data_IF_795516367704
#
_entry.id   IF_795516367704
#
_cell.length_a   1.000
_cell.length_b   1.000
_cell.length_c   1.000
_cell.angle_alpha   90.00
_cell.angle_beta   90.00
_cell.angle_gamma   90.00
#
_symmetry.space_group_name_H-M   'P 1'
#
loop_
_entity.id
_entity.type
_entity.pdbx_description
1 polymer ?
#
# COMPACT_ATOMS: atom_id res chain seq x y z
N UNK A 1 -5.29 -59.86 12.13
CA UNK A 1 -4.28 -59.54 13.04
C UNK A 1 -4.71 -58.39 13.37
N UNK A 2 -5.36 -57.84 14.57
CA UNK A 2 -4.20 -57.10 15.22
C UNK A 2 -4.35 -55.24 15.32
N UNK A 3 -4.11 -54.86 15.97
CA UNK A 3 -4.71 -54.89 17.67
C UNK A 3 -4.89 -53.28 17.85
N UNK A 4 -6.24 -53.04 18.99
CA UNK A 4 -6.34 -51.79 19.66
C UNK A 4 -4.52 -51.44 20.11
N UNK A 5 -4.21 -50.25 20.27
CA UNK A 5 -3.28 -50.19 21.20
C UNK A 5 -3.51 -49.18 21.79
N UNK A 6 -3.66 -49.13 23.56
CA UNK A 6 -3.70 -48.04 24.49
C UNK A 6 -2.40 -47.66 24.77
N UNK A 7 -2.27 -46.29 25.36
CA UNK A 7 -1.30 -46.01 26.42
C UNK A 7 -1.59 -45.50 27.27
N UNK A 8 -1.84 -46.40 28.99
CA UNK A 8 -1.48 -45.77 29.68
C UNK A 8 -0.40 -44.92 30.18
N UNK A 9 -0.92 -43.78 31.08
CA UNK A 9 -0.15 -43.19 32.12
C UNK A 9 -0.39 -43.32 33.37
N UNK A 10 -0.09 -43.91 34.40
CA UNK A 10 -0.44 -44.12 35.65
C UNK A 10 -0.23 -42.65 36.72
N UNK A 11 -0.91 -42.42 37.38
CA UNK A 11 -1.22 -41.15 38.38
C UNK A 11 -1.17 -42.01 39.46
N UNK A 12 -0.32 -42.59 40.29
CA UNK A 12 -0.18 -43.10 41.58
C UNK A 12 1.07 -42.58 42.17
N UNK A 13 0.82 -41.85 43.41
CA UNK A 13 1.90 -41.47 44.45
C UNK A 13 1.23 -40.17 45.17
N UNK A 14 0.48 -39.58 45.78
CA UNK A 14 0.40 -39.22 46.69
C UNK A 14 0.05 -39.60 48.20
N UNK A 15 0.30 -39.45 49.20
CA UNK A 15 0.57 -40.17 50.86
C UNK A 15 -0.99 -39.44 51.19
N UNK A 16 -1.88 -40.26 51.49
CA UNK A 16 -3.06 -39.78 52.40
C UNK A 16 -2.52 -39.12 53.75
N UNK A 17 -2.64 -37.15 53.29
CA UNK A 17 -2.88 -36.51 54.13
C UNK A 17 -4.51 -36.38 55.21
N UNK A 18 -4.73 -36.97 56.15
CA UNK A 18 -5.92 -36.71 56.85
C UNK A 18 -5.54 -35.57 58.09
N UNK A 19 -6.76 -34.74 56.90
CA UNK A 19 -6.74 -33.21 57.46
C UNK A 19 -8.27 -33.02 58.37
N UNK A 20 -7.83 -32.86 60.49
CA UNK A 20 -8.66 -32.80 60.95
C UNK A 20 -9.58 -31.78 60.27
N UNK A 21 -11.26 -32.54 60.57
CA UNK A 21 -12.41 -30.94 60.13
C UNK A 21 -11.65 -29.65 60.83
N UNK A 22 -11.10 -29.21 61.86
CA UNK A 22 -10.47 -28.33 62.08
C UNK A 22 -9.63 -27.55 61.68
N UNK A 23 -8.54 -28.56 61.02
CA UNK A 23 -7.75 -27.34 60.16
C UNK A 23 -8.21 -27.32 58.60
N UNK A 24 -9.04 -28.05 58.49
CA UNK A 24 -9.97 -27.41 56.99
C UNK A 24 -10.31 -26.21 57.07
N UNK A 25 -11.11 -26.28 58.20
CA UNK A 25 -12.15 -24.92 58.46
C UNK A 25 -11.24 -23.84 58.70
N UNK A 26 -9.87 -23.43 59.56
CA UNK A 26 -9.26 -22.89 59.16
C UNK A 26 -8.43 -22.20 57.82
N UNK A 27 -7.84 -23.26 57.34
CA UNK A 27 -7.58 -23.11 55.71
C UNK A 27 -8.29 -22.42 55.10
N UNK A 28 -9.61 -22.94 54.98
CA UNK A 28 -10.93 -21.95 54.50
C UNK A 28 -11.54 -20.91 54.66
N UNK A 29 -11.04 -20.58 56.08
CA UNK A 29 -11.36 -18.96 56.23
C UNK A 29 -10.11 -18.22 56.17
N UNK A 30 -8.49 -18.88 56.09
CA UNK A 30 -7.79 -18.23 55.76
C UNK A 30 -7.51 -17.69 54.45
N UNK A 31 -8.06 -18.44 52.91
CA UNK A 31 -8.57 -18.29 52.04
C UNK A 31 -9.43 -17.84 51.06
N UNK A 32 -10.64 -17.57 52.36
CA UNK A 32 -11.53 -16.46 51.96
C UNK A 32 -11.13 -15.06 52.83
N UNK A 33 -10.43 -15.00 53.72
CA UNK A 33 -9.22 -13.66 53.58
C UNK A 33 -8.20 -12.97 52.98
N UNK A 34 -8.08 -14.37 52.23
CA UNK A 34 -6.63 -13.96 50.72
C UNK A 34 -7.38 -13.76 49.44
N UNK A 35 -8.76 -13.48 49.81
CA UNK A 35 -9.27 -13.51 48.17
C UNK A 35 -9.60 -12.36 48.30
N UNK A 36 -9.34 -10.58 48.58
CA UNK A 36 -9.50 -9.51 48.86
C UNK A 36 -8.45 -8.62 47.82
N UNK A 37 -8.52 -9.71 46.38
CA UNK A 37 -8.19 -9.05 45.51
C UNK A 37 -8.87 -7.45 45.76
N UNK A 38 -8.40 -6.11 45.88
CA UNK A 38 -8.52 -5.01 46.40
C UNK A 38 -8.90 -4.94 44.14
N UNK A 39 -9.78 -5.00 43.60
CA UNK A 39 -9.78 -4.76 42.47
C UNK A 39 -9.88 -3.23 42.20
N UNK A 40 -9.36 -2.66 41.85
CA UNK A 40 -9.66 -1.36 41.31
C UNK A 40 -10.18 -0.69 40.28
N UNK A 41 -11.56 -0.04 41.05
CA UNK A 41 -12.61 0.37 40.68
C UNK A 41 -11.90 1.79 39.23
N UNK A 42 -12.00 1.31 38.06
CA UNK A 42 -11.84 2.15 37.31
C UNK A 42 -13.12 2.81 36.93
N UNK A 43 -12.97 4.20 36.89
CA UNK A 43 -14.34 5.10 36.52
C UNK A 43 -13.49 6.10 35.37
N UNK A 44 -14.52 7.19 35.19
CA UNK A 44 -13.57 8.28 34.37
C UNK A 44 -13.01 9.46 35.10
N UNK A 45 -12.22 9.94 34.11
CA UNK A 45 -11.72 11.17 33.89
C UNK A 45 -12.13 12.28 33.85
N UNK A 46 -12.92 12.27 33.02
CA UNK A 46 -13.93 13.19 32.59
C UNK A 46 -15.76 13.02 32.39
N UNK A 47 -15.99 14.12 32.49
CA UNK A 47 -17.68 14.19 31.71
C UNK A 47 -18.42 15.46 31.37
N UNK A 48 -18.61 15.31 30.08
CA UNK A 48 -19.45 16.81 29.55
C UNK A 48 -18.18 18.16 29.29
N UNK A 49 -19.18 18.68 28.19
CA UNK A 49 -17.91 19.71 27.26
C UNK A 49 -18.53 21.18 28.21
N UNK A 50 -17.26 21.91 28.95
CA UNK A 50 -17.23 22.87 30.04
C UNK A 50 -17.03 23.97 29.61
N UNK A 51 -15.93 24.01 28.33
CA UNK A 51 -15.73 25.47 27.65
C UNK A 51 -15.66 24.86 26.22
N UNK A 52 -15.14 26.58 25.36
CA UNK A 52 -15.30 26.18 23.98
C UNK A 52 -14.05 27.44 24.04
N UNK A 53 -12.92 26.81 23.62
CA UNK A 53 -11.67 27.88 22.89
C UNK A 53 -11.90 28.47 21.73
N UNK A 54 -10.96 29.50 21.89
CA UNK A 54 -10.94 30.90 20.60
C UNK A 54 -10.74 29.91 19.37
N UNK A 55 -10.33 29.02 18.87
CA UNK A 55 -10.35 28.14 18.06
C UNK A 55 -11.68 27.15 17.60
N UNK A 56 -12.53 27.69 19.04
CA UNK A 56 -14.12 26.72 18.66
C UNK A 56 -13.88 25.36 19.14
N UNK A 57 -13.13 24.63 19.76
CA UNK A 57 -12.64 23.86 20.36
C UNK A 57 -13.31 23.58 21.30
N UNK A 58 -14.24 22.34 21.47
CA UNK A 58 -14.72 22.02 22.99
C UNK A 58 -13.68 21.57 24.48
N UNK A 59 -13.89 21.63 25.21
CA UNK A 59 -12.75 21.02 26.35
C UNK A 59 -13.63 20.70 27.15
N UNK A 60 -13.32 19.65 28.18
CA UNK A 60 -14.08 18.39 28.68
C UNK A 60 -13.45 19.09 30.00
N UNK A 61 -14.66 18.51 30.96
CA UNK A 61 -14.72 18.83 32.64
C UNK A 61 -13.97 18.06 33.18
N UNK A 62 -13.29 17.65 34.22
CA UNK A 62 -12.56 17.07 35.20
C UNK A 62 -13.64 15.93 36.02
N UNK A 63 -13.69 14.99 35.70
CA UNK A 63 -14.81 14.16 36.39
C UNK A 63 -14.47 12.75 36.93
N UNK A 64 -13.93 12.02 38.16
CA UNK A 64 -13.83 11.02 38.66
C UNK A 64 -14.33 9.84 39.08
N UNK A 65 -16.19 10.28 38.70
CA UNK A 65 -17.31 9.30 39.05
C UNK A 65 -17.12 8.05 38.00
N UNK A 66 -17.79 7.16 38.51
CA UNK A 66 -18.57 6.03 37.11
C UNK A 66 -19.06 6.42 36.24
N UNK A 67 -19.07 5.94 35.19
CA UNK A 67 -19.72 6.27 33.88
C UNK A 67 -21.52 6.45 34.48
N UNK A 68 -21.99 6.98 33.58
CA UNK A 68 -23.04 7.39 33.62
C UNK A 68 -24.43 6.74 32.04
N UNK A 69 -25.33 6.39 32.04
CA UNK A 69 -26.25 6.17 31.57
C UNK A 69 -26.65 6.60 30.49
N UNK A 70 -26.87 6.05 29.43
CA UNK A 70 -26.70 6.81 27.78
C UNK A 70 -27.88 6.24 27.66
N UNK A 71 -29.06 7.35 27.83
CA UNK A 71 -30.35 6.73 27.38
C UNK A 71 -31.00 7.52 25.65
N UNK A 72 -29.70 8.35 25.65
CA UNK A 72 -30.63 9.18 24.32
C UNK A 72 -30.18 8.26 23.11
N UNK A 73 -31.61 8.13 22.13
CA UNK A 73 -31.54 7.19 21.21
C UNK A 73 -30.72 8.09 20.05
N UNK A 74 -30.61 9.49 20.01
CA UNK A 74 -29.75 9.78 18.56
C UNK A 74 -28.04 9.58 19.16
N UNK A 75 -27.56 9.73 20.55
CA UNK A 75 -26.36 9.32 20.69
C UNK A 75 -26.12 7.96 20.75
N UNK A 76 -27.13 7.40 20.87
CA UNK A 76 -26.63 5.89 20.94
C UNK A 76 -26.84 5.45 19.40
N UNK A 77 -26.81 5.89 18.58
CA UNK A 77 -26.66 5.60 17.25
C UNK A 77 -25.59 5.93 16.51
N UNK A 78 -25.48 7.25 17.30
CA UNK A 78 -23.45 7.27 16.82
C UNK A 78 -22.94 6.73 17.75
N UNK A 79 -22.71 6.41 18.75
CA UNK A 79 -22.34 5.29 19.46
C UNK A 79 -22.20 3.66 18.88
N UNK A 80 -23.37 3.26 18.01
CA UNK A 80 -23.69 1.73 17.04
C UNK A 80 -22.50 2.09 16.00
N UNK A 81 -22.32 3.30 15.03
CA UNK A 81 -22.24 4.03 13.98
C UNK A 81 -20.51 3.74 14.20
N UNK A 82 -19.90 4.27 15.07
CA UNK A 82 -18.96 5.06 15.50
C UNK A 82 -17.66 3.48 15.79
N UNK A 83 -18.55 3.36 17.66
CA UNK A 83 -17.82 2.96 18.66
C UNK A 83 -18.49 1.50 18.88
N UNK A 84 -18.92 0.26 18.01
CA UNK A 84 -19.73 -0.57 18.20
C UNK A 84 -19.36 -1.26 19.34
N UNK A 85 -18.15 -1.26 19.71
CA UNK A 85 -17.29 -2.06 20.79
C UNK A 85 -18.11 -1.58 21.86
N UNK A 86 -18.35 -0.34 22.51
CA UNK A 86 -18.82 0.25 23.35
C UNK A 86 -20.38 0.28 23.54
N UNK A 87 -20.89 -0.43 22.26
CA UNK A 87 -22.57 -0.73 22.24
C UNK A 87 -23.19 -1.71 22.66
N UNK A 88 -22.21 -2.83 22.50
CA UNK A 88 -22.28 -3.94 22.61
C UNK A 88 -22.52 -4.68 24.25
N UNK A 89 -24.09 -4.96 24.94
CA UNK A 89 -24.52 -5.61 26.03
C UNK A 89 -26.15 -5.23 25.71
N UNK A 90 -26.67 -6.45 26.80
CA UNK A 90 -27.99 -6.46 26.89
C UNK A 90 -28.44 -5.31 28.30
N UNK A 91 -27.64 -5.22 28.61
CA UNK A 91 -28.24 -3.47 29.82
C UNK A 91 -27.91 -2.02 29.58
N UNK A 92 -27.71 -1.52 30.62
CA UNK A 92 -27.46 0.19 30.38
C UNK A 92 -26.23 0.78 29.90
N UNK A 93 -25.89 1.03 29.08
CA UNK A 93 -24.48 1.39 28.38
C UNK A 93 -24.39 2.60 29.13
N UNK A 94 -23.16 2.04 30.01
CA UNK A 94 -22.79 3.29 31.01
C UNK A 94 -21.18 3.51 30.07
N UNK A 95 -21.51 5.51 30.09
CA UNK A 95 -20.07 5.67 29.24
C UNK A 95 -19.50 7.16 30.05
N UNK A 96 -18.52 7.28 29.65
CA UNK A 96 -17.80 8.40 30.18
C UNK A 96 -17.93 9.77 29.42
N UNK A 97 -19.14 9.99 29.07
CA UNK A 97 -19.18 10.91 27.58
C UNK A 97 -20.65 11.50 27.75
N UNK A 98 -20.93 12.20 27.51
CA UNK A 98 -22.39 12.67 27.47
C UNK A 98 -22.92 12.62 26.13
N UNK A 99 -24.11 13.45 25.72
CA UNK A 99 -24.72 13.70 24.44
C UNK A 99 -23.65 14.43 23.62
N UNK A 100 -23.72 16.05 24.11
CA UNK A 100 -23.04 17.27 23.11
C UNK A 100 -21.40 16.60 23.13
N UNK A 101 -20.51 15.67 24.08
CA UNK A 101 -19.51 15.30 23.48
C UNK A 101 -19.48 14.21 22.07
N UNK A 102 -20.61 13.68 22.32
CA UNK A 102 -20.52 12.61 21.29
C UNK A 102 -20.98 13.01 19.92
N UNK A 103 -22.09 14.16 20.20
CA UNK A 103 -22.32 14.98 18.65
C UNK A 103 -20.88 15.93 18.20
N UNK A 104 -19.87 15.93 19.30
CA UNK A 104 -18.39 16.91 18.67
C UNK A 104 -17.70 15.68 18.12
N UNK A 105 -17.56 14.38 18.85
CA UNK A 105 -16.86 13.78 18.15
C UNK A 105 -17.41 12.94 17.03
N UNK A 106 -18.93 12.53 16.94
CA UNK A 106 -19.42 12.35 15.47
C UNK A 106 -18.86 13.40 14.11
N UNK A 107 -18.78 14.73 14.96
CA UNK A 107 -18.46 15.86 13.63
C UNK A 107 -16.92 15.86 13.52
N UNK A 108 -16.01 15.25 14.58
CA UNK A 108 -14.35 15.25 14.49
C UNK A 108 -14.13 14.17 13.71
N UNK A 109 -14.80 12.87 13.97
CA UNK A 109 -14.74 11.32 13.00
C UNK A 109 -14.84 11.69 11.33
N UNK A 110 -16.23 12.23 11.44
CA UNK A 110 -16.70 12.22 9.96
C UNK A 110 -15.39 12.97 9.16
N UNK A 111 -14.53 14.41 9.88
CA UNK A 111 -13.55 14.73 9.49
C UNK A 111 -12.72 14.16 8.74
N UNK A 112 -12.12 13.22 9.85
CA UNK A 112 -10.97 12.05 9.54
C UNK A 112 -11.46 11.32 8.38
N UNK A 113 -12.75 10.71 8.04
CA UNK A 113 -13.38 9.55 7.72
C UNK A 113 -13.31 10.53 6.21
N UNK A 114 -13.12 11.55 5.51
CA UNK A 114 -13.15 11.79 4.40
C UNK A 114 -11.58 11.78 3.88
N UNK A 115 -10.83 11.06 4.62
CA UNK A 115 -9.32 10.85 4.03
C UNK A 115 -9.15 9.04 4.63
N UNK A 116 -9.84 8.52 5.31
CA UNK A 116 -9.70 6.96 5.79
C UNK A 116 -10.88 6.31 5.25
N UNK A 117 -11.69 6.65 5.09
CA UNK A 117 -12.88 5.71 5.28
C UNK A 117 -13.02 5.17 3.83
N UNK A 118 -12.03 5.24 3.14
CA UNK A 118 -11.72 4.20 1.48
C UNK A 118 -11.15 2.67 2.03
N UNK A 119 -10.72 2.71 2.99
CA UNK A 119 -10.36 1.71 4.10
C UNK A 119 -11.52 1.60 5.47
N UNK A 120 -12.30 0.58 5.38
CA UNK A 120 -12.77 0.17 6.55
C UNK A 120 -11.61 0.01 7.78
N UNK A 121 -11.49 -0.88 7.29
CA UNK A 121 -10.25 -1.29 8.42
C UNK A 121 -9.44 -1.03 9.19
N UNK A 122 -8.66 0.19 8.19
CA UNK A 122 -7.82 1.68 9.16
C UNK A 122 -8.28 2.53 9.94
N UNK A 123 -9.80 2.87 9.48
CA UNK A 123 -10.96 3.92 10.10
C UNK A 123 -11.31 3.18 11.11
N UNK A 124 -11.98 2.10 11.61
CA UNK A 124 -12.12 1.39 12.56
C UNK A 124 -10.82 0.88 13.58
N UNK A 125 -9.96 0.51 13.13
CA UNK A 125 -8.40 0.41 13.80
C UNK A 125 -8.49 2.11 14.70
N UNK A 126 -8.24 3.02 14.33
CA UNK A 126 -8.33 4.54 14.32
C UNK A 126 -9.13 4.90 15.63
N UNK A 127 -10.50 4.35 14.89
CA UNK A 127 -11.87 4.91 15.91
C UNK A 127 -11.67 4.53 17.25
N UNK A 128 -10.97 2.85 17.18
CA UNK A 128 -11.37 1.75 18.39
C UNK A 128 -10.35 2.80 20.01
N UNK A 129 -9.41 3.07 19.42
CA UNK A 129 -8.61 4.06 20.80
C UNK A 129 -9.64 5.36 21.13
N UNK A 130 -9.83 6.01 20.29
CA UNK A 130 -10.19 7.19 20.08
C UNK A 130 -11.76 7.26 21.04
N UNK A 131 -12.52 6.31 20.35
CA UNK A 131 -13.71 5.73 21.19
C UNK A 131 -13.44 5.35 22.83
N UNK A 132 -12.17 4.81 22.69
CA UNK A 132 -11.69 4.02 24.15
C UNK A 132 -12.05 5.53 25.25
N UNK A 133 -10.51 6.69 24.93
CA UNK A 133 -10.39 7.73 25.43
C UNK A 133 -11.34 8.22 26.04
N UNK A 134 -12.33 8.40 25.23
CA UNK A 134 -13.08 9.64 24.66
C UNK A 134 -14.44 8.86 26.19
N UNK A 135 -14.98 7.89 26.04
CA UNK A 135 -16.13 7.52 26.14
C UNK A 135 -16.38 6.53 27.27
N UNK A 136 -14.98 5.30 27.25
CA UNK A 136 -15.19 3.71 27.51
C UNK A 136 -15.22 3.98 29.25
N UNK A 137 -16.61 3.22 29.60
CA UNK A 137 -16.48 3.27 31.29
C UNK A 137 -15.24 2.71 32.14
N UNK A 138 -14.14 3.15 31.74
CA UNK A 138 -12.89 2.59 33.06
C UNK A 138 -11.72 3.27 32.03
N UNK A 139 -11.85 4.51 31.98
CA UNK A 139 -10.76 5.10 31.12
C UNK A 139 -9.64 5.68 32.04
N UNK A 140 -10.13 5.73 33.38
CA UNK A 140 -9.25 5.86 34.20
C UNK A 140 -8.01 4.81 34.39
N UNK A 141 -8.20 3.82 33.84
CA UNK A 141 -7.57 2.54 33.60
C UNK A 141 -6.04 2.96 32.96
N UNK A 142 -6.18 3.07 31.44
CA UNK A 142 -4.88 3.49 30.85
C UNK A 142 -5.03 5.02 29.67
N UNK A 143 -5.72 6.13 30.86
CA UNK A 143 -5.50 7.37 30.55
C UNK A 143 -5.18 8.43 32.03
N UNK A 144 -4.53 8.77 32.03
CA UNK A 144 -4.11 10.12 32.79
C UNK A 144 -4.11 11.34 32.72
N UNK A 145 -4.65 12.29 33.72
CA UNK A 145 -5.05 13.51 33.59
C UNK A 145 -3.60 14.27 34.22
N UNK A 146 -3.10 15.35 32.98
CA UNK A 146 -1.22 15.50 33.57
C UNK A 146 -1.24 17.17 33.98
N UNK A 147 -2.27 17.64 32.92
CA UNK A 147 -2.76 19.24 33.26
C UNK A 147 -4.09 19.55 33.08
N UNK A 148 -4.66 20.49 34.18
CA UNK A 148 -6.30 21.31 33.73
C UNK A 148 -5.60 22.92 34.30
N UNK A 149 -6.30 23.34 33.50
CA UNK A 149 -6.74 25.16 33.66
C UNK A 149 -7.99 25.66 34.13
N UNK A 150 -8.19 26.78 34.82
CA UNK A 150 -9.19 27.51 35.16
C UNK A 150 -9.32 27.99 34.32
N UNK A 151 -10.53 28.32 33.58
CA UNK A 151 -11.33 29.50 32.92
C UNK A 151 -11.69 30.44 33.32
N UNK A 152 -11.92 31.51 32.40
CA UNK A 152 -12.19 33.01 32.86
C UNK A 152 -13.53 32.79 33.59
N UNK A 153 -14.16 31.77 33.40
CA UNK A 153 -15.66 31.71 33.60
C UNK A 153 -15.81 30.81 34.91
N UNK A 154 -14.42 30.94 35.53
CA UNK A 154 -14.28 29.72 36.79
C UNK A 154 -14.40 28.30 36.63
N UNK A 155 -14.58 27.75 35.29
CA UNK A 155 -14.68 26.19 35.42
C UNK A 155 -13.34 25.64 34.76
N UNK A 156 -13.05 24.85 35.73
CA UNK A 156 -11.66 23.88 35.06
C UNK A 156 -12.09 22.93 34.32
N UNK A 157 -11.30 22.81 33.02
CA UNK A 157 -11.17 22.11 32.11
C UNK A 157 -9.47 21.04 32.00
N UNK A 158 -9.92 20.23 31.25
CA UNK A 158 -8.63 19.53 30.78
C UNK A 158 -7.76 19.92 29.84
N UNK A 159 -6.22 19.97 29.81
CA UNK A 159 -5.62 20.92 28.95
C UNK A 159 -4.43 19.70 28.34
N UNK A 160 -4.42 18.78 29.22
CA UNK A 160 -2.91 17.58 29.14
C UNK A 160 -3.50 16.48 29.63
N UNK A 161 -3.27 14.95 28.96
CA UNK A 161 -3.25 13.88 29.24
C UNK A 161 -2.34 13.08 28.55
N UNK A 162 -2.34 11.89 29.25
CA UNK A 162 -1.43 10.62 28.72
C UNK A 162 -2.30 9.54 28.61
N UNK A 163 -1.75 9.14 27.52
CA UNK A 163 -2.74 7.75 27.09
C UNK A 163 -1.55 6.23 26.98
N UNK A 164 -1.64 5.42 27.93
CA UNK A 164 -1.32 4.55 27.75
C UNK A 164 -1.44 3.69 26.88
N UNK A 165 -0.32 3.06 25.65
CA UNK A 165 -0.90 2.59 24.59
C UNK A 165 0.07 1.56 24.17
N UNK A 166 -0.68 0.38 23.55
CA UNK A 166 0.84 -0.88 23.23
C UNK A 166 1.34 -0.15 22.07
N UNK A 167 2.89 0.01 21.91
CA UNK A 167 3.44 -0.14 20.17
C UNK A 167 2.79 -0.91 19.62
N UNK A 168 2.63 -2.58 19.55
CA UNK A 168 2.04 -3.10 18.60
C UNK A 168 0.93 -2.69 18.07
N UNK A 169 -0.42 -1.81 19.32
CA UNK A 169 -1.25 -1.11 18.40
C UNK A 169 -1.11 -0.40 17.78
N UNK A 170 -0.44 0.71 17.91
CA UNK A 170 -0.24 1.61 17.36
C UNK A 170 0.83 1.38 15.95
N UNK A 171 1.92 0.37 15.99
CA UNK A 171 2.28 0.02 14.67
C UNK A 171 1.21 -0.70 13.88
N UNK A 172 0.23 -1.58 14.35
CA UNK A 172 -0.68 -1.89 13.59
C UNK A 172 -2.13 -1.41 12.73
N UNK A 173 -2.44 -0.35 13.73
CA UNK A 173 -3.35 0.68 13.52
C UNK A 173 -2.52 1.75 12.14
N UNK A 174 -1.35 2.13 12.30
CA UNK A 174 -0.85 2.69 11.41
C UNK A 174 -0.05 1.46 10.02
N UNK A 175 0.22 0.53 9.93
CA UNK A 175 0.26 -0.56 9.25
C UNK A 175 -1.32 -0.83 8.15
N UNK A 176 -2.08 -0.47 8.83
CA UNK A 176 -3.36 -0.77 8.20
C UNK A 176 -3.91 0.35 7.25
N UNK A 177 -3.40 1.57 7.92
CA UNK A 177 -3.60 3.03 7.08
C UNK A 177 -2.70 3.43 6.32
N UNK A 178 -1.25 2.99 6.18
CA UNK A 178 -0.12 3.15 5.34
C UNK A 178 -0.73 3.88 3.81
N UNK A 179 -0.97 3.04 3.06
CA UNK A 179 -1.39 3.08 1.66
C UNK A 179 -2.87 3.61 1.33
N UNK A 180 -3.55 3.95 2.47
CA UNK A 180 -4.85 4.70 2.16
C UNK A 180 -4.66 5.65 1.11
N UNK A 181 -5.28 5.82 0.32
CA UNK A 181 -5.46 6.84 -1.07
C UNK A 181 -6.33 7.94 -0.44
N UNK A 182 -6.30 9.25 -0.79
CA UNK A 182 -7.39 10.28 -0.86
C UNK A 182 -7.06 10.72 -2.61
N UNK A 183 -8.12 10.29 -3.18
CA UNK A 183 -8.34 10.73 -4.86
C UNK A 183 -8.45 11.71 -4.64
N UNK A 184 -8.78 13.10 -4.05
CA UNK A 184 -9.19 14.07 -4.81
C UNK A 184 -7.86 15.06 -4.44
N UNK A 185 -7.12 14.59 -3.70
CA UNK A 185 -5.70 15.27 -4.18
C UNK A 185 -4.65 14.30 -4.50
N UNK A 186 -4.99 13.30 -4.73
CA UNK A 186 -3.90 12.37 -5.24
C UNK A 186 -2.71 12.28 -4.26
N UNK A 187 -2.73 12.30 -3.60
CA UNK A 187 -1.72 12.09 -1.77
C UNK A 187 -2.52 10.61 -1.41
N UNK A 188 -1.41 10.14 -0.79
CA UNK A 188 -1.78 9.27 0.64
C UNK A 188 -2.59 10.06 1.96
N UNK A 189 -3.45 9.48 2.07
CA UNK A 189 -4.02 10.01 3.25
C UNK A 189 -2.96 10.69 4.81
N UNK A 190 -2.02 9.86 5.12
CA UNK A 190 -0.99 10.27 5.91
C UNK A 190 -0.27 11.22 5.19
N UNK A 191 -0.14 11.36 4.28
CA UNK A 191 0.18 12.85 4.02
C UNK A 191 -0.38 14.31 4.04
N UNK A 192 -1.43 13.87 4.90
CA UNK A 192 -2.27 14.98 5.01
C UNK A 192 -2.54 15.00 6.91
N UNK A 193 -2.62 13.84 7.11
CA UNK A 193 -2.53 13.16 8.47
C UNK A 193 -1.28 13.14 9.63
N UNK A 194 -0.02 13.38 8.85
CA UNK A 194 0.80 13.23 9.68
C UNK A 194 2.04 14.52 9.94
N UNK A 195 1.26 15.93 9.71
CA UNK A 195 2.02 16.88 9.37
C UNK A 195 3.00 17.45 8.88
N UNK A 196 3.59 17.87 8.99
CA UNK A 196 5.44 18.44 8.07
C UNK A 196 5.99 17.06 7.68
N UNK A 197 5.67 16.16 8.49
CA UNK A 197 6.09 14.84 7.90
C UNK A 197 6.06 13.95 6.32
N UNK A 198 4.63 14.42 6.40
CA UNK A 198 3.87 13.60 4.66
C UNK A 198 4.25 12.48 4.88
N UNK A 199 3.94 11.44 4.25
CA UNK A 199 3.63 10.07 3.86
C UNK A 199 5.35 9.10 4.16
N UNK A 200 5.88 10.30 3.11
CA UNK A 200 7.04 9.08 2.91
C UNK A 200 8.25 9.45 4.11
N UNK A 201 8.25 10.22 5.27
CA UNK A 201 9.06 10.06 6.80
C UNK A 201 8.10 9.32 7.59
N UNK A 202 6.89 9.18 7.37
CA UNK A 202 5.68 9.11 8.55
C UNK A 202 6.52 8.03 9.37
N UNK A 203 6.10 7.73 10.96
CA UNK A 203 6.10 6.62 11.51
C UNK A 203 5.17 6.56 12.28
N UNK A 204 4.66 5.17 12.87
CA UNK A 204 3.32 5.32 14.07
C UNK A 204 3.76 6.51 14.63
N UNK A 205 4.78 6.33 15.72
CA UNK A 205 5.18 7.34 16.70
C UNK A 205 4.61 8.73 16.30
N UNK A 206 5.43 9.13 15.05
CA UNK A 206 4.84 10.32 14.39
C UNK A 206 3.38 11.27 14.34
N UNK A 207 2.89 9.53 13.51
CA UNK A 207 1.28 9.86 13.21
C UNK A 207 0.60 10.27 14.57
N UNK A 208 0.84 9.56 15.72
CA UNK A 208 -0.16 9.82 16.63
C UNK A 208 0.35 11.21 17.83
N UNK A 209 1.38 11.19 17.55
CA UNK A 209 2.31 12.56 18.16
C UNK A 209 1.76 13.68 17.65
N UNK A 210 1.71 13.59 16.07
CA UNK A 210 0.67 14.81 15.56
C UNK A 210 -0.77 15.04 15.53
N UNK A 211 -1.84 13.92 16.04
CA UNK A 211 -3.02 13.25 16.37
C UNK A 211 -3.20 14.27 17.91
N UNK A 212 -2.01 13.85 18.76
CA UNK A 212 -2.40 14.44 20.30
C UNK A 212 -1.48 15.82 20.30
N UNK A 213 -1.14 16.57 19.08
CA UNK A 213 -0.19 17.57 19.52
C UNK A 213 -0.94 19.18 19.04
N UNK A 214 -1.48 19.74 19.82
CA UNK A 214 -1.91 21.29 19.31
C UNK A 214 -1.30 22.56 18.72
N UNK A 215 -0.15 22.25 19.33
CA UNK A 215 0.87 22.79 18.57
C UNK A 215 1.54 22.88 17.08
N UNK A 216 1.05 21.60 16.39
CA UNK A 216 1.21 21.23 15.34
C UNK A 216 0.26 21.03 14.68
N UNK A 217 -1.02 20.85 15.39
CA UNK A 217 -2.21 20.82 14.76
C UNK A 217 -3.21 21.06 15.41
N UNK A 218 -3.72 22.01 14.26
CA UNK A 218 -5.08 22.77 14.97
C UNK A 218 -6.34 22.69 15.10
N UNK A 219 -5.99 21.18 14.52
CA UNK A 219 -7.82 20.50 14.52
C UNK A 219 -7.61 19.96 16.28
N UNK A 220 -6.34 19.79 16.97
CA UNK A 220 -6.04 19.17 18.50
C UNK A 220 -6.83 20.25 19.26
N UNK A 221 -7.65 19.83 20.17
CA UNK A 221 -8.48 20.68 21.46
C UNK A 221 -7.41 21.20 22.38
N UNK A 222 -6.51 20.00 22.84
CA UNK A 222 -5.62 19.90 23.99
C UNK A 222 -4.62 18.83 24.04
N UNK A 223 -3.72 18.69 24.87
CA UNK A 223 -2.16 17.93 24.51
C UNK A 223 -2.67 16.48 24.89
N UNK A 224 -2.44 15.01 23.99
CA UNK A 224 -2.82 13.92 24.05
C UNK A 224 -1.28 13.38 24.00
N UNK A 225 -0.68 13.11 24.95
CA UNK A 225 0.57 12.64 24.67
C UNK A 225 0.33 10.94 24.93
N UNK A 226 0.38 10.26 23.78
CA UNK A 226 0.50 8.72 23.40
C UNK A 226 1.50 8.25 24.49
N UNK A 227 1.68 7.55 25.40
CA UNK A 227 3.07 6.94 25.72
C UNK A 227 2.50 5.54 25.22
N UNK A 228 4.01 5.47 24.83
CA UNK A 228 4.07 3.88 23.99
C UNK A 228 4.93 2.96 24.45
N UNK A 229 3.65 1.98 24.77
CA UNK A 229 4.45 0.64 26.21
C UNK A 229 4.69 -0.42 25.08
N UNK A 230 6.04 -0.87 25.14
CA UNK A 230 6.15 -2.66 24.55
C UNK A 230 5.33 -3.23 24.90
N UNK A 231 5.27 -4.32 23.74
CA UNK A 231 3.92 -5.58 24.20
C UNK A 231 4.21 -6.47 25.13
N UNK A 232 5.28 -6.19 25.99
CA UNK A 232 5.53 -7.64 26.77
C UNK A 232 5.58 -7.23 28.45
N UNK A 233 4.70 -5.74 28.32
CA UNK A 233 4.03 -4.88 29.45
C UNK A 233 2.93 -4.53 29.58
N UNK A 234 2.19 -5.50 30.38
CA UNK A 234 0.50 -5.26 30.45
C UNK A 234 -0.06 -4.24 31.49
N UNK A 235 0.84 -3.40 31.70
CA UNK A 235 0.49 -2.33 32.67
C UNK A 235 1.88 -1.69 33.13
N UNK A 236 1.89 -0.41 32.80
CA UNK A 236 2.76 0.49 33.57
C UNK A 236 2.55 1.42 34.37
N UNK A 237 3.52 1.69 35.56
CA UNK A 237 2.99 2.88 36.81
C UNK A 237 1.63 2.74 37.11
N UNK A 238 0.97 1.62 37.42
CA UNK A 238 -0.48 1.56 37.51
C UNK A 238 -1.86 1.92 37.10
N UNK A 239 -1.52 2.02 35.40
CA UNK A 239 -2.18 1.54 34.54
C UNK A 239 -1.77 0.20 33.34
N UNK A 240 -3.59 0.03 33.38
CA UNK A 240 -2.85 -1.12 32.39
C UNK A 240 -2.90 -0.23 30.75
N UNK A 241 -2.21 -1.09 29.92
CA UNK A 241 -2.19 -0.39 28.63
C UNK A 241 -3.12 -0.81 27.71
N UNK A 242 -3.54 -0.31 26.58
CA UNK A 242 -4.76 0.16 25.90
C UNK A 242 -4.19 -0.56 24.61
N UNK A 243 -4.61 -1.48 24.38
CA UNK A 243 -4.37 -2.73 23.10
C UNK A 243 -5.42 -3.22 23.01
N UNK A 244 -6.71 -2.45 21.64
CA UNK A 244 -8.09 -2.90 21.17
C UNK A 244 -7.03 -3.93 20.72
N UNK A 245 -8.31 -4.80 19.81
CA UNK A 245 -8.17 -5.55 18.43
C UNK A 245 -8.04 -5.22 17.16
N UNK A 246 -6.76 -5.50 16.55
CA UNK A 246 -6.22 -5.22 15.45
C UNK A 246 -6.83 -5.68 14.17
N UNK A 247 -7.27 -5.31 13.15
CA UNK A 247 -7.81 -5.47 12.20
C UNK A 247 -6.54 -5.45 11.19
N UNK A 248 -6.18 -5.99 10.73
CA UNK A 248 -5.01 -6.12 9.22
C UNK A 248 -6.60 -5.64 7.53
N UNK A 249 -5.70 -4.73 6.99
CA UNK A 249 -6.40 -4.26 6.20
C UNK A 249 -7.04 -4.82 4.85
N UNK A 250 -6.63 -6.05 4.48
CA UNK A 250 -7.01 -7.29 3.77
C UNK A 250 -8.15 -7.95 4.87
N UNK A 251 -8.39 -7.51 5.91
CA UNK A 251 -9.56 -8.60 6.75
C UNK A 251 -10.82 -7.85 6.78
N UNK A 252 -12.05 -8.52 6.02
CA UNK A 252 -13.39 -7.74 7.13
C UNK A 252 -13.46 -7.04 7.85
N UNK A 253 -14.20 -6.15 7.84
CA UNK A 253 -14.51 -5.68 9.16
C UNK A 253 -15.78 -6.67 9.32
N UNK A 254 -16.76 -6.76 8.84
CA UNK A 254 -18.16 -7.83 9.42
C UNK A 254 -18.64 -8.12 8.22
N UNK A 255 -19.91 -9.04 8.21
CA UNK A 255 -20.11 -9.44 6.63
C UNK A 255 -20.54 -8.66 6.04
N UNK A 256 -20.80 -6.78 6.04
CA UNK A 256 -21.68 -6.57 5.55
C UNK A 256 -20.20 -5.45 5.11
N UNK A 257 -18.94 -5.29 5.77
CA UNK A 257 -18.21 -4.10 5.33
C UNK A 257 -16.93 -4.91 4.76
N UNK A 258 -16.70 -4.92 3.65
CA UNK A 258 -15.55 -5.53 2.88
C UNK A 258 -13.92 -5.48 3.41
N UNK A 259 -12.88 -6.18 3.08
CA UNK A 259 -11.71 -5.71 3.18
C UNK A 259 -11.49 -4.42 2.20
N UNK A 260 -10.35 -4.01 2.56
CA UNK A 260 -9.46 -2.38 1.54
C UNK A 260 -9.08 -2.72 0.52
N UNK A 261 -9.74 -2.04 -0.64
CA UNK A 261 -9.15 -2.69 -1.77
C UNK A 261 -7.37 -2.48 -1.85
N UNK A 262 -7.09 -2.96 -2.99
CA UNK A 262 -5.61 -3.52 -3.21
C UNK A 262 -5.08 -2.05 -3.87
N UNK A 263 -5.73 -1.15 -4.35
CA UNK A 263 -5.43 0.47 -3.99
C UNK A 263 -4.83 1.18 -2.61
N UNK A 264 -5.63 0.86 -2.08
CA UNK A 264 -5.50 1.13 -0.04
C UNK A 264 -4.71 0.18 0.38
N UNK A 265 -4.84 -0.91 -0.07
CA UNK A 265 -4.05 -2.11 1.41
C UNK A 265 -3.21 -3.32 0.36
N UNK A 266 -2.02 -2.96 -0.22
CA UNK A 266 -1.20 -3.89 -1.22
C UNK A 266 -1.02 -5.24 -0.42
N UNK A 267 -1.66 -5.36 0.88
CA UNK A 267 -2.04 -6.97 1.89
C UNK A 267 -3.25 -7.57 0.87
N UNK A 268 -3.82 -6.72 0.29
CA UNK A 268 -5.18 -7.20 -0.63
C UNK A 268 -4.84 -7.44 -1.95
N UNK A 269 -3.71 -7.47 -2.28
CA UNK A 269 -3.75 -7.26 -3.61
C UNK A 269 -3.40 -8.73 -4.00
N UNK A 270 -3.69 -9.59 -5.16
CA UNK A 270 -3.34 -11.17 -5.86
C UNK A 270 -2.11 -11.13 -5.94
N UNK A 271 -1.25 -12.08 -5.79
CA UNK A 271 -0.01 -12.31 -5.71
C UNK A 271 0.45 -12.34 -7.33
N UNK A 272 1.40 -11.67 -7.71
CA UNK A 272 1.84 -11.00 -9.32
C UNK A 272 1.88 -12.82 -9.98
N UNK A 273 1.16 -12.74 -11.26
CA UNK A 273 1.30 -13.93 -12.25
C UNK A 273 2.61 -14.16 -12.17
N UNK A 274 3.32 -15.36 -12.53
CA UNK A 274 4.43 -16.30 -12.59
C UNK A 274 5.11 -15.26 -13.82
N UNK A 275 6.14 -14.81 -14.43
CA UNK A 275 6.97 -14.03 -14.95
C UNK A 275 6.71 -15.03 -16.71
N UNK A 276 6.56 -13.97 -17.46
CA UNK A 276 6.32 -14.56 -18.55
C UNK A 276 8.06 -15.38 -19.44
N UNK A 277 8.16 -16.43 -19.69
CA UNK A 277 9.28 -17.20 -20.06
C UNK A 277 10.09 -15.94 -21.34
N UNK A 278 11.39 -15.79 -21.06
CA UNK A 278 11.57 -14.94 -22.08
C UNK A 278 11.23 -15.89 -23.10
N UNK A 279 10.92 -14.42 -24.36
CA UNK A 279 10.69 -15.45 -25.94
C UNK A 279 12.25 -16.42 -25.95
N UNK A 280 12.11 -17.17 -26.76
CA UNK A 280 12.97 -18.23 -26.99
C UNK A 280 13.67 -17.25 -27.73
N UNK A 281 14.86 -17.42 -28.49
CA UNK A 281 15.99 -16.92 -29.67
C UNK A 281 15.54 -17.97 -30.36
N UNK A 282 15.31 -17.36 -31.47
CA UNK A 282 15.01 -18.00 -33.27
C UNK A 282 15.95 -18.67 -33.29
N UNK A 283 15.55 -20.17 -32.89
CA UNK A 283 16.90 -21.40 -33.61
C UNK A 283 16.44 -22.12 -34.40
N UNK A 284 16.92 -22.52 -35.39
CA UNK A 284 16.32 -23.47 -36.73
C UNK A 284 17.97 -24.55 -36.52
N UNK A 285 17.44 -26.07 -36.35
CA UNK A 285 18.62 -26.98 -36.45
C UNK A 285 19.48 -26.67 -35.02
N UNK A 286 19.18 -25.68 -34.12
CA UNK A 286 20.34 -26.14 -32.72
C UNK A 286 21.09 -24.82 -33.42
N UNK A 287 20.82 -24.00 -34.43
CA UNK A 287 21.61 -22.64 -34.64
C UNK A 287 20.75 -21.42 -34.75
N UNK A 288 21.62 -20.24 -33.83
CA UNK A 288 20.64 -19.15 -34.18
C UNK A 288 20.58 -18.50 -35.76
N UNK A 289 19.12 -18.11 -36.00
CA UNK A 289 18.56 -17.65 -36.77
C UNK A 289 19.94 -16.24 -37.33
N UNK A 290 20.15 -16.13 -36.56
CA UNK A 290 21.18 -15.06 -36.69
C UNK A 290 22.80 -15.48 -38.21
N UNK A 291 23.38 -16.20 -37.49
CA UNK A 291 24.05 -17.32 -38.08
C UNK A 291 23.82 -17.80 -39.80
N UNK A 292 22.69 -17.71 -39.59
CA UNK A 292 22.33 -18.82 -40.88
C UNK A 292 21.92 -17.34 -41.40
N UNK A 293 21.12 -16.69 -41.18
CA UNK A 293 21.09 -15.53 -42.10
C UNK A 293 22.64 -14.57 -42.82
N UNK A 294 23.67 -14.84 -41.37
CA UNK A 294 24.73 -14.20 -42.13
C UNK A 294 25.53 -15.20 -43.07
N UNK A 295 25.57 -16.18 -42.98
CA UNK A 295 26.45 -17.42 -43.73
C UNK A 295 25.40 -17.35 -45.01
N UNK A 296 24.10 -17.27 -45.18
CA UNK A 296 23.82 -17.17 -46.32
C UNK A 296 23.54 -15.86 -47.35
N UNK A 297 23.72 -15.01 -46.89
CA UNK A 297 24.48 -13.69 -47.16
C UNK A 297 26.17 -13.80 -47.71
N UNK A 298 26.77 -14.59 -47.14
CA UNK A 298 28.47 -14.61 -47.28
C UNK A 298 28.45 -15.82 -48.48
N UNK A 299 27.91 -16.46 -48.29
CA UNK A 299 27.74 -17.54 -49.39
C UNK A 299 27.12 -16.70 -50.70
N UNK A 300 25.69 -16.19 -50.77
CA UNK A 300 25.35 -15.60 -51.93
C UNK A 300 26.05 -14.19 -52.55
N UNK A 301 26.56 -13.43 -51.63
CA UNK A 301 27.53 -12.47 -51.87
C UNK A 301 28.85 -12.92 -52.55
N UNK A 302 29.35 -14.15 -51.68
CA UNK A 302 31.01 -14.61 -52.60
C UNK A 302 30.70 -15.31 -54.04
N UNK A 303 29.56 -15.94 -54.38
CA UNK A 303 29.32 -16.38 -55.29
C UNK A 303 28.93 -15.44 -56.78
N UNK A 304 27.80 -14.24 -56.03
CA UNK A 304 27.77 -12.98 -56.92
C UNK A 304 29.34 -12.75 -57.14
N UNK A 305 30.20 -12.17 -56.30
CA UNK A 305 31.47 -11.83 -56.52
C UNK A 305 32.51 -12.43 -57.79
N UNK A 306 32.19 -14.09 -57.40
CA UNK A 306 33.31 -15.33 -58.08
C UNK A 306 32.36 -15.57 -59.34
N UNK A 307 31.27 -14.89 -59.77
CA UNK A 307 30.43 -14.61 -60.64
C UNK A 307 30.97 -13.69 -61.50
N UNK A 308 30.96 -12.74 -61.05
CA UNK A 308 31.72 -11.32 -62.03
C UNK A 308 33.31 -11.20 -62.32
N UNK A 309 33.87 -11.83 -61.41
CA UNK A 309 35.33 -11.98 -61.36
C UNK A 309 35.48 -13.09 -62.56
N UNK A 310 34.79 -14.20 -62.62
CA UNK A 310 35.09 -14.96 -63.49
C UNK A 310 34.34 -14.85 -65.19
N UNK A 311 33.42 -13.63 -65.07
CA UNK A 311 32.66 -12.88 -66.31
C UNK A 311 33.94 -12.11 -66.60
N UNK A 312 34.39 -11.56 -65.91
CA UNK A 312 35.58 -10.46 -66.75
C UNK A 312 36.44 -11.31 -67.48
N UNK A 313 37.48 -12.04 -66.72
CA UNK A 313 38.34 -13.23 -67.11
C UNK A 313 37.64 -13.93 -69.00
N UNK A 314 36.90 -14.21 -68.68
CA UNK A 314 36.06 -14.98 -69.66
C UNK A 314 35.73 -13.66 -70.98
N UNK A 315 35.20 -12.75 -70.76
CA UNK A 315 35.00 -11.22 -71.51
C UNK A 315 36.21 -10.80 -71.78
N UNK A 316 37.71 -10.85 -71.18
CA UNK A 316 38.79 -10.84 -72.02
C UNK A 316 39.40 -11.53 -72.94
N UNK A 317 39.39 -12.99 -72.95
CA UNK A 317 39.82 -14.12 -73.32
C UNK A 317 38.86 -14.26 -74.56
N UNK A 318 37.77 -13.72 -74.70
CA UNK A 318 36.43 -14.02 -75.99
C UNK A 318 37.34 -12.78 -76.98
N UNK A 319 37.88 -11.49 -76.70
CA UNK A 319 37.72 -10.30 -77.64
C UNK A 319 39.42 -10.83 -77.87
N UNK A 320 40.82 -11.49 -77.53
CA UNK A 320 41.68 -11.73 -78.16
C UNK A 320 42.04 -12.58 -79.23
N UNK A 321 40.38 -13.44 -79.32
CA UNK A 321 40.09 -14.66 -80.50
C UNK A 321 39.76 -14.03 -81.71
N UNK A 322 39.46 -13.06 -82.43
CA UNK A 322 38.56 -12.30 -82.76
C UNK A 322 39.58 -11.14 -83.28
N UNK A 323 40.45 -11.79 -84.54
CA UNK A 323 41.29 -10.41 -85.38
C UNK A 323 40.44 -10.07 -86.20
N UNK A 324 39.67 -8.74 -86.12
CA UNK A 324 38.80 -8.03 -86.77
C UNK A 324 39.34 -7.10 -87.69
N UNK A 325 39.45 -8.32 -89.50
CA UNK A 325 39.98 -7.20 -90.86
C UNK A 325 38.88 -7.00 -91.10
N UNK A 326 38.09 -6.12 -92.03
CA UNK A 326 37.61 -5.39 -93.31
C UNK A 326 36.09 -5.95 -93.40
N UNK A 327 34.87 -5.66 -93.87
CA UNK A 327 34.86 -4.23 -94.39
C UNK A 327 33.58 -4.58 -95.19
N UNK A 328 32.90 -2.92 -94.95
CA UNK A 328 31.67 -2.35 -95.66
C UNK A 328 31.00 -2.69 -96.52
N UNK A 329 29.40 -2.82 -96.45
CA UNK A 329 28.62 -2.12 -97.71
C UNK A 329 27.00 -2.58 -97.23
N UNK A 330 26.26 -1.37 -96.92
CA UNK A 330 25.73 0.03 -97.34
C UNK A 330 24.72 -0.18 -98.25
N UNK A 331 23.41 0.18 -98.26
CA UNK A 331 22.95 0.86 -98.90
C UNK A 331 21.75 1.81 -98.36
N UNK A 332 21.04 2.40 -98.49
CA UNK A 332 20.24 4.01 -97.69
C UNK A 332 18.80 3.32 -98.15
N UNK A 333 17.86 4.06 -96.71
CA UNK A 333 16.37 3.86 -97.06
C UNK A 333 15.73 4.81 -95.85
N UNK A 334 16.18 6.31 -95.97
CA UNK A 334 14.96 7.31 -95.61
C UNK A 334 14.50 7.06 -94.41
N UNK A 335 14.48 8.01 -93.81
CA UNK A 335 14.13 7.96 -92.24
C UNK A 335 13.33 9.27 -92.38
N UNK A 336 11.67 9.12 -92.11
CA UNK A 336 11.00 9.59 -91.99
C UNK A 336 10.40 9.84 -89.84
N UNK A 337 10.55 10.99 -89.38
CA UNK A 337 10.58 11.59 -88.10
C UNK A 337 9.16 11.11 -87.92
N UNK A 338 8.39 10.52 -86.92
CA UNK A 338 7.42 10.14 -86.18
C UNK A 338 7.47 10.45 -84.73
N UNK A 339 7.35 11.73 -83.87
CA UNK A 339 6.81 11.90 -82.48
C UNK A 339 5.58 12.08 -82.11
N UNK A 340 4.93 11.35 -81.20
CA UNK A 340 3.74 11.49 -80.81
C UNK A 340 3.18 10.51 -79.73
N UNK A 341 2.83 10.30 -78.70
CA UNK A 341 2.50 11.02 -77.03
C UNK A 341 2.52 10.58 -76.03
N UNK A 342 3.07 11.21 -75.10
CA UNK A 342 2.19 12.10 -74.17
C UNK A 342 0.87 11.07 -73.05
N UNK A 343 0.81 10.81 -71.95
CA UNK A 343 0.12 10.65 -71.44
C UNK A 343 -1.64 10.69 -70.92
N UNK A 344 -1.83 9.89 -70.47
CA UNK A 344 -3.47 9.55 -69.46
C UNK A 344 -2.92 9.42 -68.04
N UNK A 345 -3.96 10.74 -67.86
CA UNK A 345 -4.12 10.19 -66.16
C UNK A 345 -5.58 9.99 -65.83
N UNK A 346 -5.61 9.43 -64.49
CA UNK A 346 -6.83 9.34 -63.81
C UNK A 346 -6.37 8.97 -62.33
N UNK A 347 -5.89 9.73 -61.10
CA UNK A 347 -7.19 10.53 -60.39
C UNK A 347 -7.99 9.10 -59.95
N UNK A 348 -7.86 9.07 -58.45
CA UNK A 348 -8.80 9.20 -57.12
C UNK A 348 -10.04 7.46 -57.00
N UNK A 349 -9.99 6.88 -56.30
CA UNK A 349 -10.52 7.52 -54.78
C UNK A 349 -10.91 6.11 -54.32
N UNK A 350 -10.53 5.44 -52.68
CA UNK A 350 -11.57 5.44 -51.68
C UNK A 350 -10.70 4.54 -50.94
N UNK A 351 -10.14 5.25 -49.30
CA UNK A 351 -10.93 4.84 -48.24
C UNK A 351 -10.52 3.31 -47.67
N UNK A 352 -9.96 3.14 -46.83
CA UNK A 352 -10.03 2.55 -45.28
C UNK A 352 -9.20 3.35 -44.56
N UNK A 353 -9.70 3.56 -43.45
CA UNK A 353 -9.01 4.24 -41.93
C UNK A 353 -8.08 2.87 -41.41
N UNK A 354 -7.35 3.62 -40.77
CA UNK A 354 -7.20 3.50 -39.42
C UNK A 354 -6.08 4.38 -38.62
N UNK A 355 -6.57 5.18 -37.76
CA UNK A 355 -5.07 5.42 -36.75
C UNK A 355 -4.99 4.64 -35.68
N UNK A 356 -4.16 4.15 -35.51
CA UNK A 356 -3.51 3.79 -33.94
C UNK A 356 -2.15 3.88 -34.01
N UNK A 357 -1.85 5.52 -33.37
CA UNK A 357 -0.51 5.55 -32.84
C UNK A 357 0.06 4.31 -31.94
N UNK A 358 1.54 4.37 -32.54
CA UNK A 358 2.32 4.30 -31.00
C UNK A 358 3.35 5.25 -31.10
N UNK A 359 3.68 6.29 -29.88
CA UNK A 359 4.99 6.63 -29.17
C UNK A 359 5.73 5.73 -28.96
N UNK A 360 7.05 5.00 -29.90
CA UNK A 360 7.85 4.38 -29.40
C UNK A 360 9.07 5.00 -29.95
N UNK A 361 9.55 6.06 -29.30
CA UNK A 361 10.95 6.44 -29.37
C UNK A 361 12.25 5.36 -29.61
N UNK A 362 12.90 4.82 -30.44
CA UNK A 362 13.61 3.76 -30.50
C UNK A 362 14.28 4.97 -31.38
N UNK A 363 15.70 5.82 -30.99
CA UNK A 363 16.59 6.55 -32.00
C UNK A 363 17.42 5.60 -32.18
N UNK A 364 17.79 4.91 -33.49
CA UNK A 364 18.72 4.03 -34.10
C UNK A 364 18.81 4.32 -35.10
N UNK A 365 19.86 5.48 -35.11
CA UNK A 365 20.29 6.29 -36.49
C UNK A 365 21.01 5.33 -36.91
N UNK A 366 21.06 4.35 -37.99
CA UNK A 366 21.92 4.20 -38.68
C UNK A 366 21.77 4.13 -40.49
N UNK A 367 22.50 5.27 -40.85
CA UNK A 367 22.31 6.12 -42.51
C UNK A 367 23.77 5.98 -42.81
N UNK A 368 24.03 4.46 -43.64
CA UNK A 368 24.78 4.81 -44.65
C UNK A 368 25.97 5.18 -44.83
N UNK A 369 26.56 4.20 -45.77
CA UNK A 369 27.75 4.19 -46.76
C UNK A 369 29.10 5.06 -46.20
N UNK A 370 29.93 4.25 -46.15
CA UNK A 370 31.16 4.57 -46.98
C UNK A 370 31.81 3.27 -48.63
N UNK A 371 31.17 3.21 -49.57
CA UNK A 371 32.47 2.50 -50.61
C UNK A 371 33.52 2.54 -50.38
N UNK A 372 34.44 1.93 -50.56
CA UNK A 372 35.91 1.73 -50.88
C UNK A 372 35.94 0.85 -51.47
N UNK A 373 35.79 1.16 -53.02
CA UNK A 373 36.21 0.59 -54.03
C UNK A 373 38.32 0.02 -54.11
N UNK A 374 38.97 -0.41 -53.99
CA UNK A 374 40.61 -0.57 -54.32
C UNK A 374 40.86 -1.87 -54.81
N UNK A 375 41.48 -1.35 -56.21
CA UNK A 375 42.24 -2.49 -56.94
C UNK A 375 43.39 -2.15 -57.13
N UNK A 376 44.03 -3.17 -57.06
CA UNK A 376 45.39 -3.20 -57.01
C UNK A 376 46.83 -2.39 -56.59
N UNK A 377 47.17 -3.03 -55.34
CA UNK A 377 48.95 -2.96 -55.40
C UNK A 377 48.89 -2.00 -53.89
N UNK A 378 49.22 -2.81 -52.95
CA UNK A 378 49.33 -2.19 -51.41
C UNK A 378 48.35 -1.77 -50.51
N UNK A 379 48.40 -2.78 -49.59
CA UNK A 379 48.43 -2.72 -48.23
C UNK A 379 47.32 -1.84 -47.44
N UNK A 380 46.06 -1.80 -47.24
CA UNK A 380 45.32 -1.24 -46.33
C UNK A 380 44.65 -2.24 -45.01
N UNK A 381 44.81 -2.10 -43.64
CA UNK A 381 44.80 -2.89 -42.69
C UNK A 381 43.88 -2.60 -42.02
N UNK A 382 43.10 -3.15 -41.86
CA UNK A 382 41.59 -3.93 -41.15
C UNK A 382 41.72 -2.98 -39.98
N UNK A 383 40.86 -2.21 -39.63
CA UNK A 383 40.50 -1.22 -37.97
C UNK A 383 39.17 -1.33 -37.76
N UNK A 384 39.01 -2.26 -36.86
CA UNK A 384 37.66 -3.01 -36.20
C UNK A 384 36.90 -1.45 -36.05
#
# INVERSE_FOLDING_TARGET
MRSTNGSKLGIDLLPNIVLSKGTVSKIFLLCLLSSQVIAKEYGCIWYGECNTDQKSHKQNCPYTGPGKEMTNPASLSILRKWCPHLAEGNGSINLCCDDAQLQTMDFNIKMAANFLARCPSCLTNLLAHICDFTCAPDQSRFVNVTETAVTALGKTVITGIDVYISESYMSGVFNSCIQVSVPSTGYLALELMCGHWGASRCTPRKWFDYMGDPASNTYVPFKVAYVSVPSTNASIDGFQVLNPEIRACNVPVNSLTPACSCMDCEASCPADPPPHPPDRPCRLLGIDCYHIMMLSLFVFGSMAFLLVVNFEEKLMVLISDSGLVHHVSGDDGKIVVGRRLAAKKHSSTSLDDDETSPLQSKRSSMLFYIAVACSVTSTCLILL
#
